data_IF_927348722964
#
_entry.id   IF_927348722964
#
_cell.length_a   1.000
_cell.length_b   1.000
_cell.length_c   1.000
_cell.angle_alpha   90.00
_cell.angle_beta   90.00
_cell.angle_gamma   90.00
#
_symmetry.space_group_name_H-M   'P 1'
#
loop_
_entity.id
_entity.type
_entity.pdbx_description
1 polymer ?
#
# COMPACT_ATOMS: atom_id res chain seq x y z
N UNK A 1 6.28 -38.12 -129.50
CA UNK A 1 8.29 -37.82 -128.81
C UNK A 1 8.23 -38.32 -127.74
N UNK A 2 9.73 -39.48 -128.09
CA UNK A 2 10.46 -40.11 -126.88
C UNK A 2 9.50 -41.18 -126.41
N UNK A 3 9.58 -42.15 -126.19
CA UNK A 3 10.46 -43.67 -126.14
C UNK A 3 11.00 -43.79 -124.80
N UNK A 4 10.56 -45.29 -124.30
CA UNK A 4 11.41 -46.59 -123.87
C UNK A 4 11.70 -46.42 -122.77
N UNK A 5 11.42 -47.52 -121.58
CA UNK A 5 11.61 -48.58 -121.23
C UNK A 5 11.26 -49.37 -120.56
N UNK A 6 10.24 -50.41 -120.82
CA UNK A 6 10.54 -52.10 -120.92
C UNK A 6 11.38 -52.91 -120.05
N UNK A 7 10.70 -53.26 -119.15
CA UNK A 7 11.26 -54.51 -118.73
C UNK A 7 10.68 -55.58 -117.26
N UNK A 8 10.08 -56.34 -116.86
CA UNK A 8 10.34 -56.99 -116.14
C UNK A 8 8.56 -58.10 -116.13
N UNK A 9 8.38 -58.99 -117.16
CA UNK A 9 6.99 -59.88 -117.02
C UNK A 9 7.35 -61.33 -115.91
N UNK A 10 6.34 -61.37 -115.63
CA UNK A 10 5.75 -63.37 -115.25
C UNK A 10 7.10 -63.50 -114.09
N UNK A 11 6.75 -64.40 -113.58
CA UNK A 11 6.55 -65.76 -113.37
C UNK A 11 5.95 -66.83 -112.38
N UNK A 12 5.24 -67.44 -112.24
CA UNK A 12 5.38 -69.13 -111.64
C UNK A 12 4.48 -68.44 -110.31
N UNK A 13 3.09 -68.84 -109.26
CA UNK A 13 2.59 -69.91 -109.73
C UNK A 13 3.16 -71.28 -109.70
N UNK A 14 3.26 -71.71 -108.37
CA UNK A 14 3.88 -72.67 -108.16
C UNK A 14 4.36 -72.88 -106.55
N UNK A 15 3.13 -74.00 -106.14
CA UNK A 15 4.18 -74.20 -104.68
C UNK A 15 2.74 -74.23 -103.32
N UNK A 16 1.80 -74.84 -103.53
CA UNK A 16 1.40 -75.53 -102.15
C UNK A 16 1.31 -76.54 -101.80
N UNK A 17 2.15 -76.87 -100.23
CA UNK A 17 2.63 -78.24 -99.69
C UNK A 17 3.81 -77.91 -99.59
N UNK A 18 4.35 -77.88 -98.27
CA UNK A 18 5.17 -78.05 -97.59
C UNK A 18 6.13 -76.85 -96.25
N UNK A 19 5.12 -76.69 -95.34
CA UNK A 19 5.57 -75.67 -94.30
C UNK A 19 4.62 -75.57 -92.73
N UNK A 20 4.34 -76.83 -92.77
CA UNK A 20 3.37 -76.95 -91.55
C UNK A 20 4.02 -77.49 -90.37
N UNK A 21 5.37 -77.30 -90.18
CA UNK A 21 6.01 -77.70 -88.84
C UNK A 21 6.48 -77.28 -88.29
N UNK A 22 7.32 -76.01 -88.16
CA UNK A 22 7.56 -74.98 -87.70
C UNK A 22 7.20 -73.66 -87.22
N UNK A 23 5.92 -73.36 -87.83
CA UNK A 23 5.28 -72.23 -87.18
C UNK A 23 4.43 -72.80 -86.25
N UNK A 24 4.60 -73.91 -85.33
CA UNK A 24 4.01 -74.02 -84.08
C UNK A 24 4.34 -73.89 -82.99
N UNK A 25 5.67 -73.79 -83.23
CA UNK A 25 6.29 -73.52 -81.81
C UNK A 25 6.83 -71.93 -81.19
N UNK A 26 6.66 -71.39 -82.53
CA UNK A 26 6.96 -70.02 -82.46
C UNK A 26 5.75 -69.24 -81.91
N UNK A 27 4.29 -69.67 -82.15
CA UNK A 27 3.10 -69.44 -81.85
C UNK A 27 2.76 -69.35 -80.28
N UNK A 28 3.43 -70.46 -79.95
CA UNK A 28 2.81 -70.96 -78.52
C UNK A 28 4.07 -70.03 -77.64
N UNK A 29 5.32 -70.03 -77.80
CA UNK A 29 6.24 -69.11 -77.30
C UNK A 29 5.70 -67.89 -76.74
N UNK A 30 4.98 -66.93 -78.03
CA UNK A 30 4.82 -65.58 -77.98
C UNK A 30 3.44 -65.55 -77.03
N UNK A 31 2.08 -66.75 -77.43
CA UNK A 31 1.06 -66.54 -76.88
C UNK A 31 1.48 -67.02 -75.18
N UNK A 32 2.82 -67.88 -74.85
CA UNK A 32 2.80 -67.75 -73.31
C UNK A 32 3.61 -66.85 -72.61
N UNK A 33 4.47 -66.21 -73.54
CA UNK A 33 5.37 -64.55 -73.55
C UNK A 33 4.47 -63.13 -73.19
N UNK A 34 3.24 -63.27 -74.01
CA UNK A 34 2.45 -62.45 -73.78
C UNK A 34 1.11 -62.72 -72.64
N UNK A 35 1.51 -64.10 -72.48
CA UNK A 35 -0.07 -64.36 -71.09
C UNK A 35 0.83 -64.18 -69.74
N UNK A 36 2.07 -64.37 -69.69
CA UNK A 36 3.09 -63.87 -68.47
C UNK A 36 3.29 -62.72 -68.13
N UNK A 37 3.54 -61.72 -69.37
CA UNK A 37 3.70 -60.60 -69.12
C UNK A 37 1.84 -60.20 -68.96
N UNK A 38 0.90 -60.57 -69.49
CA UNK A 38 -0.24 -59.57 -68.73
C UNK A 38 -0.77 -60.17 -67.25
N UNK A 39 -0.23 -61.79 -66.95
CA UNK A 39 -0.41 -61.91 -65.63
C UNK A 39 1.08 -60.64 -64.78
N UNK A 40 2.01 -60.85 -64.60
CA UNK A 40 3.05 -59.73 -64.21
C UNK A 40 2.76 -58.32 -64.08
N UNK A 41 1.93 -58.12 -65.18
CA UNK A 41 1.66 -56.65 -65.58
C UNK A 41 0.23 -56.51 -64.86
N UNK A 42 -0.80 -57.22 -64.72
CA UNK A 42 -1.75 -57.99 -63.65
C UNK A 42 -1.94 -57.57 -62.65
N UNK A 43 -0.52 -58.24 -61.64
CA UNK A 43 0.21 -58.94 -60.03
C UNK A 43 0.68 -57.57 -60.12
N UNK A 44 1.01 -56.50 -61.01
CA UNK A 44 2.16 -55.00 -60.62
C UNK A 44 0.61 -54.02 -60.36
N UNK A 45 -0.36 -54.40 -61.75
CA UNK A 45 -1.42 -53.61 -61.09
C UNK A 45 -2.47 -53.54 -59.96
N UNK A 46 -2.57 -54.35 -59.60
CA UNK A 46 -3.01 -55.09 -58.28
C UNK A 46 -2.00 -54.39 -56.96
N UNK A 47 -0.58 -54.75 -57.32
CA UNK A 47 0.01 -54.22 -55.68
C UNK A 47 -0.07 -52.69 -55.62
N UNK A 48 0.27 -51.90 -56.91
CA UNK A 48 -0.05 -50.30 -57.19
C UNK A 48 -1.22 -49.97 -56.69
N UNK A 49 -2.70 -50.79 -57.02
CA UNK A 49 -3.70 -50.35 -56.69
C UNK A 49 -3.59 -50.72 -55.32
N UNK A 50 -2.63 -51.90 -54.33
CA UNK A 50 -2.75 -51.78 -53.06
C UNK A 50 -2.23 -50.44 -52.30
N UNK A 51 -0.90 -50.81 -52.64
CA UNK A 51 -0.25 -49.46 -52.06
C UNK A 51 -0.97 -48.02 -52.72
N UNK A 52 -1.42 -47.64 -53.35
CA UNK A 52 -2.19 -46.32 -53.34
C UNK A 52 -3.52 -46.46 -52.78
N UNK A 53 -4.38 -47.60 -51.93
CA UNK A 53 -5.49 -47.71 -51.34
C UNK A 53 -4.41 -47.14 -50.10
N UNK A 54 -3.35 -47.57 -49.73
CA UNK A 54 -2.75 -48.04 -48.20
C UNK A 54 -2.52 -46.34 -48.15
N UNK A 55 -1.59 -45.65 -49.04
CA UNK A 55 -1.35 -44.40 -49.24
C UNK A 55 -2.37 -43.12 -49.05
N UNK A 56 -3.31 -43.51 -49.80
CA UNK A 56 -4.73 -43.05 -49.51
C UNK A 56 -5.18 -42.56 -47.84
N UNK A 57 -5.18 -43.86 -47.30
CA UNK A 57 -5.90 -44.16 -45.85
C UNK A 57 -4.91 -43.47 -44.93
N UNK A 58 -3.73 -43.43 -45.52
CA UNK A 58 -2.66 -42.94 -44.55
C UNK A 58 -2.66 -41.15 -44.80
N UNK A 59 -2.65 -40.53 -46.11
CA UNK A 59 -3.29 -39.62 -46.21
C UNK A 59 -4.72 -38.97 -45.04
N UNK A 60 -5.63 -39.56 -45.47
CA UNK A 60 -6.76 -39.39 -44.48
C UNK A 60 -6.70 -39.24 -43.18
N UNK A 61 -5.77 -40.14 -42.79
CA UNK A 61 -5.31 -39.98 -40.99
C UNK A 61 -4.59 -39.07 -40.98
N UNK A 62 -3.36 -38.73 -41.91
CA UNK A 62 -2.55 -37.51 -41.40
C UNK A 62 -3.58 -35.83 -41.66
N UNK A 63 -4.65 -36.18 -42.54
CA UNK A 63 -5.54 -34.98 -42.67
C UNK A 63 -6.61 -34.81 -41.48
N UNK A 64 -7.16 -35.95 -40.79
CA UNK A 64 -7.53 -35.93 -39.77
C UNK A 64 -6.82 -35.75 -37.79
N UNK A 65 -5.86 -35.65 -38.46
CA UNK A 65 -4.56 -35.91 -37.59
C UNK A 65 -4.47 -34.07 -37.75
N UNK A 66 -4.50 -33.70 -38.73
CA UNK A 66 -3.92 -32.28 -38.76
C UNK A 66 -5.46 -31.33 -38.63
N UNK A 67 -6.12 -31.79 -38.69
CA UNK A 67 -7.40 -30.69 -38.29
C UNK A 67 -7.97 -30.91 -36.71
N UNK A 68 -7.24 -31.96 -36.24
CA UNK A 68 -7.11 -32.36 -35.07
C UNK A 68 -6.31 -30.94 -34.52
N UNK A 69 -5.27 -31.35 -34.72
CA UNK A 69 -4.10 -29.85 -34.09
C UNK A 69 -4.06 -29.26 -34.24
N UNK A 70 -4.67 -28.18 -35.52
CA UNK A 70 -5.16 -27.04 -35.81
C UNK A 70 -6.64 -26.82 -34.55
N UNK A 71 -7.41 -27.28 -34.58
CA UNK A 71 -8.44 -27.34 -33.62
C UNK A 71 -8.08 -26.93 -32.22
N UNK A 72 -6.69 -27.94 -31.39
CA UNK A 72 -6.53 -28.13 -30.36
C UNK A 72 -5.23 -26.41 -30.35
N UNK A 73 -4.94 -26.28 -31.20
CA UNK A 73 -4.37 -24.39 -31.72
C UNK A 73 -5.05 -23.73 -31.16
N UNK A 74 -6.44 -23.14 -32.01
CA UNK A 74 -7.17 -22.32 -31.99
C UNK A 74 -7.61 -22.12 -30.30
N UNK A 75 -7.94 -23.16 -29.45
CA UNK A 75 -8.37 -23.40 -28.55
C UNK A 75 -7.32 -23.15 -27.53
N UNK A 76 -6.22 -23.39 -27.85
CA UNK A 76 -4.89 -22.87 -26.88
C UNK A 76 -4.76 -21.58 -27.17
N UNK A 77 -5.11 -20.83 -28.59
CA UNK A 77 -4.47 -19.30 -29.00
C UNK A 77 -5.62 -18.51 -27.99
N UNK A 78 -7.00 -19.18 -27.92
CA UNK A 78 -8.43 -18.31 -27.23
C UNK A 78 -8.30 -18.48 -25.53
N UNK A 79 -7.34 -19.79 -25.25
CA UNK A 79 -6.99 -20.22 -23.55
C UNK A 79 -6.12 -18.64 -23.57
N UNK A 80 -4.83 -18.36 -24.07
CA UNK A 80 -3.97 -17.46 -24.11
C UNK A 80 -4.50 -16.11 -23.98
N UNK A 81 -5.52 -15.87 -25.30
CA UNK A 81 -6.24 -14.03 -24.97
C UNK A 81 -7.01 -13.95 -23.99
N UNK A 82 -7.90 -14.98 -23.48
CA UNK A 82 -8.10 -15.08 -22.14
C UNK A 82 -7.36 -14.65 -20.80
N UNK A 83 -6.32 -15.78 -20.93
CA UNK A 83 -5.79 -15.69 -19.18
C UNK A 83 -4.68 -14.33 -19.54
N UNK A 84 -4.07 -14.03 -20.78
CA UNK A 84 -3.72 -12.04 -21.00
C UNK A 84 -5.10 -11.06 -20.89
N UNK A 85 -5.71 -11.20 -20.85
CA UNK A 85 -7.19 -10.36 -20.52
C UNK A 85 -7.39 -10.32 -18.78
N UNK A 86 -7.26 -11.54 -18.50
CA UNK A 86 -7.18 -11.68 -16.93
C UNK A 86 -6.29 -11.05 -16.56
N UNK A 87 -4.88 -11.40 -16.93
CA UNK A 87 -3.50 -10.54 -16.17
C UNK A 87 -3.37 -9.23 -16.47
N UNK A 88 -4.21 -8.73 -17.60
CA UNK A 88 -4.26 -6.91 -17.75
C UNK A 88 -5.18 -6.62 -16.48
N UNK A 89 -6.33 -7.00 -16.32
CA UNK A 89 -7.59 -6.35 -15.49
C UNK A 89 -6.47 -6.79 -14.08
N UNK A 90 -5.93 -7.80 -13.43
CA UNK A 90 -5.40 -8.06 -12.45
C UNK A 90 -4.36 -6.88 -11.92
N UNK A 91 -3.72 -6.57 -13.13
CA UNK A 91 -2.87 -5.46 -12.96
C UNK A 91 -3.25 -4.24 -12.86
N UNK A 92 -4.02 -4.07 -13.54
CA UNK A 92 -5.14 -3.26 -13.42
C UNK A 92 -5.44 -2.94 -11.62
N UNK A 93 -5.84 -3.63 -11.25
CA UNK A 93 -6.40 -3.63 -10.02
C UNK A 93 -5.49 -3.92 -9.32
N UNK A 94 -4.70 -4.41 -9.21
CA UNK A 94 -3.76 -4.01 -8.16
C UNK A 94 -2.65 -2.50 -8.72
N UNK A 95 -2.58 -2.35 -9.22
CA UNK A 95 -2.24 -0.72 -9.13
C UNK A 95 -3.31 -0.06 -9.15
N UNK A 96 -4.50 0.05 -9.38
CA UNK A 96 -5.50 0.86 -8.00
C UNK A 96 -5.39 0.42 -6.68
N UNK A 97 -4.94 -0.73 -6.15
CA UNK A 97 -5.39 -1.13 -4.89
C UNK A 97 -3.84 -0.24 -3.85
N UNK A 98 -2.72 -0.31 -5.11
CA UNK A 98 -1.08 0.42 -4.69
C UNK A 98 -1.65 1.81 -4.49
N UNK A 99 -2.15 2.28 -5.03
CA UNK A 99 -2.20 4.16 -5.03
C UNK A 99 -3.21 4.26 -3.81
N UNK A 100 -4.41 3.54 -3.81
CA UNK A 100 -5.10 3.62 -2.59
C UNK A 100 -4.61 3.17 -1.22
N UNK A 101 -3.65 2.27 -1.37
CA UNK A 101 -2.69 1.98 0.01
C UNK A 101 -1.51 3.14 0.54
N UNK A 102 -1.27 3.61 -1.01
CA UNK A 102 -0.28 5.19 -0.48
C UNK A 102 -1.16 6.52 0.03
N UNK A 103 -2.37 6.57 -0.52
CA UNK A 103 -3.25 7.40 -0.08
C UNK A 103 -3.27 7.32 1.38
N UNK A 104 -3.78 6.27 1.33
CA UNK A 104 -3.87 5.72 3.20
C UNK A 104 -2.74 5.99 3.80
N UNK A 105 -1.83 5.84 3.43
CA UNK A 105 -0.56 5.70 4.43
C UNK A 105 -0.22 7.17 4.66
N UNK A 106 -0.45 7.76 3.78
CA UNK A 106 0.23 9.65 3.90
C UNK A 106 -1.15 10.40 4.33
N UNK A 107 -2.37 9.61 4.51
CA UNK A 107 -3.48 10.29 5.23
C UNK A 107 -3.09 9.99 6.93
N UNK A 108 -2.90 8.94 7.18
CA UNK A 108 -2.51 8.40 8.31
C UNK A 108 -1.30 8.92 9.26
N UNK A 109 -0.19 9.16 8.06
CA UNK A 109 0.56 9.77 8.55
C UNK A 109 0.93 11.10 9.57
N UNK A 110 -0.30 11.54 8.12
CA UNK A 110 -0.52 13.14 8.67
C UNK A 110 -1.49 13.26 9.67
N UNK A 111 -1.83 12.15 10.11
CA UNK A 111 -3.14 11.99 11.42
C UNK A 111 -2.16 11.97 12.42
N UNK A 112 -1.58 10.81 12.51
CA UNK A 112 -0.33 10.76 13.38
C UNK A 112 0.23 11.46 13.84
N UNK A 113 1.10 12.36 12.93
CA UNK A 113 1.70 14.22 13.19
C UNK A 113 0.91 15.15 13.74
N UNK A 114 -0.34 15.11 13.63
CA UNK A 114 -1.14 16.26 14.23
C UNK A 114 -1.51 15.31 15.66
N UNK A 115 -2.12 14.53 15.87
CA UNK A 115 -2.26 13.77 17.20
C UNK A 115 -0.93 13.67 18.13
N UNK A 116 0.49 13.33 17.08
CA UNK A 116 1.89 13.74 18.54
C UNK A 116 1.89 15.20 18.89
N UNK A 117 1.29 16.26 17.45
CA UNK A 117 1.57 17.59 18.11
C UNK A 117 0.37 17.98 19.64
N UNK A 118 -0.49 17.47 19.21
CA UNK A 118 -1.67 17.73 20.01
C UNK A 118 -1.50 16.87 21.61
N UNK A 119 -0.89 15.59 21.43
CA UNK A 119 -0.60 14.95 22.62
C UNK A 119 0.64 15.51 23.00
N UNK A 120 1.58 16.47 22.76
CA UNK A 120 2.91 17.20 23.57
C UNK A 120 2.11 18.32 23.66
N UNK A 121 1.13 19.20 23.08
CA UNK A 121 0.35 20.26 23.42
C UNK A 121 -0.15 20.07 25.37
N UNK A 122 -1.02 18.65 24.98
CA UNK A 122 -1.70 18.37 26.30
C UNK A 122 -0.61 17.83 27.37
N UNK A 123 0.40 17.61 26.74
CA UNK A 123 1.53 17.08 27.85
C UNK A 123 2.09 18.02 28.70
N UNK A 124 2.37 18.69 27.75
CA UNK A 124 3.14 20.61 28.33
C UNK A 124 1.60 21.00 29.37
N UNK A 125 0.92 21.58 28.69
CA UNK A 125 -0.41 21.87 29.38
C UNK A 125 -0.79 21.16 30.77
N UNK A 126 -0.60 20.10 30.95
CA UNK A 126 -1.06 18.90 32.05
C UNK A 126 0.39 19.36 32.85
N UNK A 127 1.26 19.53 32.71
CA UNK A 127 2.77 19.95 33.42
C UNK A 127 2.75 21.33 33.63
N UNK A 128 2.22 22.45 33.32
CA UNK A 128 1.81 24.03 33.74
C UNK A 128 1.19 23.99 34.64
N UNK A 129 0.27 23.10 34.53
CA UNK A 129 -1.08 23.11 35.67
C UNK A 129 -0.51 22.91 36.69
N UNK A 130 -0.13 21.41 36.84
CA UNK A 130 0.87 21.30 37.78
C UNK A 130 1.52 21.91 38.72
N UNK A 131 2.30 22.74 38.23
CA UNK A 131 3.54 23.75 38.38
C UNK A 131 2.34 25.08 39.04
N UNK A 132 1.13 25.15 38.92
CA UNK A 132 0.52 26.37 39.16
C UNK A 132 -0.42 25.83 39.97
N UNK A 133 -0.68 24.86 40.03
CA UNK A 133 -1.28 24.21 41.60
C UNK A 133 -0.21 24.32 42.70
N UNK A 134 0.63 24.01 42.54
CA UNK A 134 1.52 23.88 43.82
C UNK A 134 2.08 25.16 44.11
N UNK A 135 2.14 26.13 43.04
CA UNK A 135 2.48 27.24 43.92
C UNK A 135 1.08 28.15 44.00
N UNK A 136 0.36 27.74 43.82
CA UNK A 136 -1.32 28.32 44.17
C UNK A 136 -1.18 27.47 45.69
N UNK A 137 -0.71 26.51 46.20
CA UNK A 137 -0.64 25.45 47.83
C UNK A 137 0.51 26.55 48.52
N UNK A 138 1.51 26.89 47.61
CA UNK A 138 2.56 27.91 48.65
C UNK A 138 2.26 29.43 48.97
N UNK A 139 1.76 29.73 47.48
CA UNK A 139 1.37 31.18 48.45
C UNK A 139 0.47 31.25 48.97
N UNK A 140 -0.50 30.53 49.06
CA UNK A 140 -2.07 30.54 49.73
C UNK A 140 -1.34 29.69 51.65
N UNK A 141 -0.51 29.26 51.59
CA UNK A 141 0.06 29.04 52.90
C UNK A 141 0.91 30.00 53.09
N UNK A 142 2.00 31.14 52.27
CA UNK A 142 2.33 32.13 52.69
C UNK A 142 1.42 33.26 53.39
N UNK A 143 0.33 33.48 52.37
CA UNK A 143 0.18 34.64 52.64
C UNK A 143 -1.51 34.08 54.17
N UNK A 144 -1.48 32.90 54.10
CA UNK A 144 -2.32 32.84 55.63
C UNK A 144 -1.19 32.38 56.78
N UNK A 145 -0.07 32.49 56.56
CA UNK A 145 0.87 33.04 57.89
C UNK A 145 1.15 33.88 58.08
N UNK A 146 1.49 35.20 57.06
CA UNK A 146 1.78 36.43 56.98
C UNK A 146 0.55 37.29 58.02
N UNK A 147 -0.75 36.96 57.11
CA UNK A 147 -1.77 37.26 57.87
C UNK A 147 -1.84 36.84 59.48
N UNK A 148 -1.48 35.95 59.91
CA UNK A 148 -1.34 35.39 61.13
C UNK A 148 -0.29 36.41 61.89
N UNK A 149 0.56 36.96 61.28
CA UNK A 149 2.00 37.49 61.66
C UNK A 149 1.78 39.03 61.80
N UNK A 150 0.81 39.42 60.70
CA UNK A 150 0.26 40.98 60.71
C UNK A 150 -0.99 41.22 61.76
N UNK A 151 -1.77 40.01 62.00
CA UNK A 151 -2.95 40.25 63.40
C UNK A 151 -1.89 40.14 64.76
N UNK A 152 -1.01 39.40 64.82
CA UNK A 152 -0.20 38.93 66.23
C UNK A 152 0.42 40.37 66.27
N UNK A 153 1.36 40.91 64.85
CA UNK A 153 2.03 41.81 65.23
C UNK A 153 1.29 43.47 65.62
N UNK A 154 -0.13 43.73 65.37
CA UNK A 154 -1.19 44.95 65.22
C UNK A 154 -1.83 44.72 66.70
N UNK A 155 -2.05 43.21 67.52
CA UNK A 155 -2.11 43.68 68.73
C UNK A 155 -1.47 43.58 69.44
N UNK A 156 0.02 43.92 69.77
CA UNK A 156 1.02 43.75 70.26
C UNK A 156 1.58 45.58 69.84
N UNK A 157 0.97 45.84 68.81
CA UNK A 157 0.86 47.81 68.60
C UNK A 157 0.30 47.96 69.38
N UNK A 158 -1.01 47.71 69.67
CA UNK A 158 -1.81 48.47 70.02
C UNK A 158 -1.99 48.61 72.19
N UNK A 159 -1.24 47.79 72.33
CA UNK A 159 -0.48 47.05 73.56
C UNK A 159 0.65 48.70 73.64
N UNK A 160 1.58 48.25 72.88
CA UNK A 160 2.45 49.33 73.11
C UNK A 160 2.28 51.06 72.53
N UNK A 161 1.40 51.06 71.88
CA UNK A 161 0.76 52.18 71.42
C UNK A 161 0.27 52.55 72.39
N UNK A 162 -0.82 52.27 73.47
CA UNK A 162 -0.74 52.91 74.77
C UNK A 162 -0.09 53.27 75.60
N UNK A 163 1.05 52.39 75.62
CA UNK A 163 2.49 52.65 76.74
C UNK A 163 3.05 53.67 76.37
N UNK A 164 3.53 53.92 74.95
CA UNK A 164 3.89 55.27 74.30
C UNK A 164 3.19 56.44 74.36
N UNK A 165 1.83 56.35 73.97
CA UNK A 165 1.09 57.64 74.17
C UNK A 165 1.05 57.81 75.82
N UNK A 166 1.11 57.18 76.77
CA UNK A 166 1.39 57.72 78.21
C UNK A 166 2.73 57.93 78.74
N UNK A 167 3.54 57.58 78.06
CA UNK A 167 5.02 58.32 78.24
C UNK A 167 5.06 59.71 77.29
N UNK A 168 4.36 60.07 76.42
CA UNK A 168 4.48 61.17 75.23
C UNK A 168 3.30 62.16 76.19
N UNK A 169 2.33 62.10 77.14
CA UNK A 169 1.72 62.59 77.96
C UNK A 169 2.33 63.20 79.29
N UNK A 170 3.24 62.53 79.41
CA UNK A 170 4.19 62.64 80.95
C UNK A 170 3.43 62.63 82.02
N UNK A 171 2.25 61.78 82.03
CA UNK A 171 1.60 61.45 83.06
C UNK A 171 1.87 60.00 83.53
N UNK A 172 3.23 59.71 83.45
CA UNK A 172 3.39 58.39 83.88
C UNK A 172 3.83 58.09 85.32
N UNK A 173 2.96 57.62 86.06
CA UNK A 173 2.67 56.73 87.43
C UNK A 173 3.40 55.04 86.83
N UNK A 174 3.23 54.69 85.48
CA UNK A 174 3.34 53.29 85.28
C UNK A 174 5.10 52.80 84.73
N UNK A 175 6.22 53.69 85.03
CA UNK A 175 7.49 53.80 84.83
C UNK A 175 7.67 53.27 83.11
N UNK A 176 6.66 53.85 82.26
CA UNK A 176 7.15 54.03 80.55
C UNK A 176 8.07 55.01 80.27
N UNK A 177 8.69 54.74 79.48
CA UNK A 177 9.85 54.98 78.87
C UNK A 177 10.35 55.56 77.14
N UNK A 178 11.52 56.46 76.98
CA UNK A 178 11.50 56.14 75.60
C UNK A 178 11.80 54.85 75.04
N UNK A 179 12.00 54.38 75.14
CA UNK A 179 12.31 53.20 74.74
C UNK A 179 11.02 52.04 74.31
N UNK A 180 10.13 52.17 74.77
CA UNK A 180 8.80 51.85 74.59
C UNK A 180 8.02 52.53 73.33
N UNK A 181 8.40 53.38 73.50
CA UNK A 181 7.65 54.71 72.16
C UNK A 181 8.83 54.03 70.56
N UNK A 182 10.09 54.22 71.17
CA UNK A 182 11.12 53.50 70.05
C UNK A 182 10.83 52.05 69.74
N UNK A 183 10.58 51.11 71.00
CA UNK A 183 9.68 49.61 70.06
C UNK A 183 8.62 49.58 69.64
N UNK A 184 7.79 50.40 70.13
CA UNK A 184 6.35 50.83 69.07
C UNK A 184 6.76 51.08 67.97
N UNK A 185 7.33 52.41 67.44
CA UNK A 185 7.91 52.49 66.13
C UNK A 185 8.42 51.55 65.22
N UNK A 186 9.46 50.60 65.85
CA UNK A 186 10.34 49.51 65.44
C UNK A 186 9.06 48.67 65.03
N UNK A 187 8.36 47.72 65.48
CA UNK A 187 7.27 46.88 65.67
C UNK A 187 6.29 47.31 64.47
N UNK A 188 6.05 48.83 64.75
CA UNK A 188 5.21 49.73 64.03
C UNK A 188 5.95 49.58 62.15
N UNK A 189 7.51 49.78 61.95
CA UNK A 189 7.56 49.87 61.15
C UNK A 189 7.61 48.13 60.11
N UNK A 190 8.37 47.12 61.10
CA UNK A 190 7.86 45.94 60.59
C UNK A 190 6.68 44.94 60.45
N UNK A 191 5.40 45.35 60.89
CA UNK A 191 4.19 45.16 60.67
C UNK A 191 3.61 45.88 59.42
N UNK A 192 4.28 47.01 59.23
CA UNK A 192 4.11 47.66 57.73
C UNK A 192 4.49 47.26 56.38
N UNK A 193 6.09 46.71 56.45
CA UNK A 193 6.66 45.82 55.61
C UNK A 193 5.82 44.41 55.55
N UNK A 194 5.34 43.83 57.14
CA UNK A 194 4.56 42.31 56.77
C UNK A 194 3.27 42.44 55.85
N UNK A 195 2.68 43.80 55.83
CA UNK A 195 1.23 44.49 55.60
C UNK A 195 1.59 44.41 53.74
N UNK A 196 2.86 45.36 53.38
CA UNK A 196 3.56 44.95 51.77
C UNK A 196 3.91 43.67 51.74
N UNK A 197 4.49 43.12 51.94
CA UNK A 197 4.74 41.42 51.71
C UNK A 197 3.17 40.66 51.36
N UNK A 198 2.31 40.91 52.15
CA UNK A 198 1.20 40.31 52.10
C UNK A 198 0.90 41.07 50.88
N UNK A 199 0.61 42.27 50.67
CA UNK A 199 0.22 42.61 49.43
C UNK A 199 0.53 42.10 47.68
N UNK A 200 1.68 41.92 48.41
CA UNK A 200 2.67 41.06 46.63
C UNK A 200 2.22 39.75 46.82
N UNK A 201 2.18 39.31 47.60
CA UNK A 201 1.87 37.46 47.73
C UNK A 201 0.30 37.20 47.37
N UNK A 202 -0.35 38.16 47.83
CA UNK A 202 -1.95 38.03 47.46
C UNK A 202 -2.05 38.31 46.03
N UNK A 203 -1.61 39.55 45.53
CA UNK A 203 -1.14 39.52 44.15
C UNK A 203 -0.61 38.79 43.26
N UNK A 204 0.77 37.84 43.59
CA UNK A 204 0.69 36.99 42.80
C UNK A 204 -0.11 35.81 43.11
N UNK A 205 -0.73 35.53 44.13
CA UNK A 205 -1.47 34.37 44.24
C UNK A 205 -3.00 34.62 43.63
N UNK A 206 -3.48 36.00 43.17
CA UNK A 206 -4.77 36.01 42.20
C UNK A 206 -3.98 36.00 40.95
N UNK A 207 -2.59 36.22 40.69
CA UNK A 207 -2.23 36.10 39.39
C UNK A 207 -2.38 34.18 38.55
N UNK A 208 -2.10 33.69 39.82
CA UNK A 208 -1.79 32.34 39.98
C UNK A 208 -3.17 31.50 39.36
N UNK A 209 -4.41 32.16 39.97
CA UNK A 209 -5.70 32.17 39.92
C UNK A 209 -6.38 32.35 38.81
N UNK A 210 -5.98 33.46 38.34
CA UNK A 210 -6.11 34.02 36.59
C UNK A 210 -6.06 32.85 35.83
N UNK A 211 -4.73 32.94 35.88
CA UNK A 211 -3.73 31.41 34.72
C UNK A 211 -4.18 30.25 35.30
N UNK A 212 -4.32 29.94 36.45
CA UNK A 212 -5.38 28.81 36.53
C UNK A 212 -7.16 28.68 35.95
N UNK A 213 -7.60 29.67 35.71
CA UNK A 213 -9.11 29.60 35.55
C UNK A 213 -9.18 29.91 33.82
N UNK A 214 -7.80 30.71 33.49
CA UNK A 214 -7.46 30.57 31.99
C UNK A 214 -8.10 28.99 31.60
N UNK A 215 -6.73 28.04 31.72
CA UNK A 215 -6.85 26.59 31.28
C UNK A 215 -8.52 26.00 31.38
N UNK A 216 -9.41 26.12 32.46
CA UNK A 216 -10.53 25.86 32.31
C UNK A 216 -11.67 26.53 30.64
N UNK A 217 -11.05 26.88 30.33
CA UNK A 217 -11.77 28.03 29.07
C UNK A 217 -11.23 27.64 27.94
N UNK A 218 -10.07 27.15 27.67
CA UNK A 218 -9.32 26.30 26.34
C UNK A 218 -10.11 25.85 25.88
N UNK A 219 -10.49 25.80 25.09
CA UNK A 219 -11.73 24.22 23.89
C UNK A 219 -10.19 23.41 23.83
N UNK A 220 -10.55 21.92 23.89
CA UNK A 220 -9.81 21.05 23.72
C UNK A 220 -9.56 21.01 22.09
N UNK A 221 -8.60 20.11 21.56
CA UNK A 221 -8.36 19.79 19.73
C UNK A 221 -9.45 19.21 19.71
N UNK A 222 -9.96 19.77 18.56
CA UNK A 222 -11.27 18.81 17.88
C UNK A 222 -10.54 17.71 17.38
N UNK A 223 -11.06 16.71 17.82
CA UNK A 223 -11.59 15.07 17.67
C UNK A 223 -11.66 14.86 16.08
N UNK A 224 -10.87 14.83 15.28
CA UNK A 224 -11.20 14.52 13.85
C UNK A 224 -11.95 12.95 13.97
#
# INVERSE_FOLDING_TARGET
MTSTNKKGALLFAGGLLLGGLVAWNHWSSIENGTKLQLEEANAALSDAQLALADTQKQLAKLGSQGDEAIEHAESLTKQIEEKDAEIAALKATLGQKAKAYAGKTGQLEKTMESQSIAIAQLKKRVTDTDVLYAERYRLTQAVGELNEKILKGAHQLELNQKACAEYKKGNSWNKVSQSDCDNFNSQKAENTAMIEQFDHLSSDLDKVKRELSAFGNVPLPDHP
#
